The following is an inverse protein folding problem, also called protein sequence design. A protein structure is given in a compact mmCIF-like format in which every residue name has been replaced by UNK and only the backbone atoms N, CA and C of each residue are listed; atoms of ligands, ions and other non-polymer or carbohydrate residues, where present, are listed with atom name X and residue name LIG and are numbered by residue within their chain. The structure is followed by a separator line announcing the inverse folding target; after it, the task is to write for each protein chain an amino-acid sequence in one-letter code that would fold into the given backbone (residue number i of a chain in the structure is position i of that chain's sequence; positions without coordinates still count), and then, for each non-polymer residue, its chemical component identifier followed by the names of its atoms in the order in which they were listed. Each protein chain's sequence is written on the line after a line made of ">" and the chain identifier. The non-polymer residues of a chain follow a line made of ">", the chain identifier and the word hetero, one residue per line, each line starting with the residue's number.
data_IF_227006490382
#
_entry.id   IF_227006490382
#
_cell.length_a   1.000
_cell.length_b   1.000
_cell.length_c   1.000
_cell.angle_alpha   90.00
_cell.angle_beta   90.00
_cell.angle_gamma   90.00
#
_symmetry.space_group_name_H-M   'P 1'
#
loop_
_entity.id
_entity.type
_entity.pdbx_description
1 polymer ?
#
# COMPACT_ATOMS: atom_id res chain seq x y z
N UNK A 1 6.62 4.52 -10.08
CA UNK A 1 7.49 5.57 -9.57
C UNK A 1 6.43 5.64 -8.45
N UNK A 2 7.17 5.29 -7.39
CA UNK A 2 6.53 5.26 -6.10
C UNK A 2 7.09 6.06 -5.34
N UNK A 3 6.75 7.53 -4.30
CA UNK A 3 7.04 8.02 -3.95
C UNK A 3 6.43 8.03 -2.40
N UNK A 4 7.00 7.37 -1.39
CA UNK A 4 6.46 7.42 0.26
C UNK A 4 7.20 8.42 1.29
N UNK A 5 5.74 8.89 1.76
CA UNK A 5 6.21 9.98 2.51
C UNK A 5 5.01 9.61 3.55
N UNK A 6 5.64 10.66 4.95
CA UNK A 6 4.60 10.76 5.92
C UNK A 6 5.03 10.22 6.97
N UNK A 7 5.82 9.22 7.48
CA UNK A 7 6.17 8.24 8.48
C UNK A 7 5.50 6.89 8.45
N UNK A 8 6.30 5.79 9.19
CA UNK A 8 5.64 4.71 9.35
C UNK A 8 4.59 4.49 10.38
N UNK A 9 4.00 3.60 10.18
CA UNK A 9 2.63 2.71 11.16
C UNK A 9 2.60 1.50 11.05
N UNK A 10 2.67 0.80 12.36
CA UNK A 10 2.35 -0.53 12.10
C UNK A 10 1.23 -1.09 12.10
N UNK A 11 0.94 -1.70 11.29
CA UNK A 11 -0.71 -2.50 11.05
C UNK A 11 -0.66 -3.97 10.99
N UNK A 12 -1.68 -4.48 11.66
CA UNK A 12 -1.92 -6.00 11.40
C UNK A 12 -2.72 -6.13 10.24
N UNK A 13 -1.59 -7.39 10.10
CA UNK A 13 -1.82 -7.72 8.19
C UNK A 13 -2.10 -9.53 8.03
N UNK A 14 -2.84 -9.92 7.33
CA UNK A 14 -2.52 -10.98 6.85
C UNK A 14 -2.11 -11.82 5.23
N UNK A 15 -2.15 -12.76 5.11
CA UNK A 15 -2.20 -13.18 3.58
C UNK A 15 -2.62 -14.86 3.00
N UNK A 16 -3.35 -14.19 2.37
CA UNK A 16 -3.93 -15.97 1.75
C UNK A 16 -2.93 -16.67 1.38
N UNK A 17 -1.33 -16.83 1.30
CA UNK A 17 -0.08 -17.62 1.17
C UNK A 17 0.11 -17.77 2.24
N UNK A 18 -0.64 -17.89 3.72
CA UNK A 18 -0.03 -17.80 4.55
C UNK A 18 -1.40 -18.03 6.10
N UNK A 19 -2.18 -18.97 5.67
CA UNK A 19 -3.49 -18.73 6.02
C UNK A 19 -3.19 -18.72 7.37
N UNK A 20 -4.37 -18.35 8.56
CA UNK A 20 -4.40 -18.19 9.82
C UNK A 20 -3.58 -17.48 10.43
N UNK A 21 -2.81 -16.61 9.80
CA UNK A 21 -1.30 -15.99 10.57
C UNK A 21 -1.95 -14.40 10.37
N UNK A 22 -1.67 -13.52 11.37
CA UNK A 22 -1.36 -12.39 11.20
C UNK A 22 -0.29 -11.37 12.49
N UNK A 23 0.16 -10.62 11.44
CA UNK A 23 0.94 -10.28 12.40
C UNK A 23 1.40 -8.46 11.78
N UNK A 24 1.90 -7.56 13.28
CA UNK A 24 2.22 -6.19 12.72
C UNK A 24 3.52 -5.80 12.02
N UNK A 25 3.13 -5.43 11.02
CA UNK A 25 4.00 -4.89 9.62
C UNK A 25 3.80 -3.31 9.71
N UNK A 26 5.32 -2.83 9.81
CA UNK A 26 5.30 -1.17 9.57
C UNK A 26 5.18 -0.72 8.16
N UNK A 27 4.55 -0.20 7.74
CA UNK A 27 4.41 0.11 6.10
C UNK A 27 4.85 2.23 6.05
N UNK A 28 4.73 3.00 5.15
CA UNK A 28 4.62 4.56 5.07
C UNK A 28 3.12 4.46 4.73
N UNK A 29 3.07 5.72 5.59
CA UNK A 29 1.33 6.11 5.96
C UNK A 29 0.83 6.80 4.59
N UNK A 30 1.56 6.84 3.72
CA UNK A 30 1.21 7.58 2.62
C UNK A 30 2.35 7.24 1.10
N UNK A 31 1.73 6.88 0.40
CA UNK A 31 2.34 6.61 -0.82
C UNK A 31 2.00 7.51 -2.11
N UNK A 32 2.30 7.84 -3.13
CA UNK A 32 2.30 8.40 -4.39
C UNK A 32 2.39 7.20 -5.14
N UNK A 33 1.50 6.81 -5.89
CA UNK A 33 1.53 5.60 -7.50
C UNK A 33 1.60 6.26 -8.56
N UNK A 34 2.23 5.87 -9.19
CA UNK A 34 1.99 5.75 -10.61
C UNK A 34 1.91 4.40 -11.10
N UNK A 35 0.62 4.03 -12.13
CA UNK A 35 0.31 2.54 -12.46
C UNK A 35 -1.01 3.18 -13.64
N UNK A 36 -0.86 1.58 -14.56
CA UNK A 36 -2.10 1.75 -15.95
C UNK A 36 -2.95 1.00 -15.06
N UNK A 37 -4.35 1.37 -15.11
CA UNK A 37 -5.49 0.86 -15.05
C UNK A 37 -5.66 -0.24 -16.74
N UNK A 38 -7.13 -1.10 -15.80
CA UNK A 38 -7.33 -2.04 -16.85
C UNK A 38 -7.83 -1.83 -18.44
N UNK A 39 -7.97 0.01 -18.45
CA UNK A 39 -7.84 0.16 -19.90
C UNK A 39 -6.23 0.63 -20.39
N UNK A 40 -5.43 0.57 -19.85
CA UNK A 40 -4.39 1.18 -19.72
C UNK A 40 -4.07 2.41 -19.99
N UNK A 41 -4.62 3.05 -19.35
CA UNK A 41 -4.74 5.14 -19.10
C UNK A 41 -3.61 4.78 -17.75
N UNK A 42 -2.69 6.08 -17.81
CA UNK A 42 -1.55 6.33 -16.76
C UNK A 42 -2.57 7.11 -15.95
N UNK A 43 -2.34 6.43 -14.86
CA UNK A 43 -2.70 6.66 -13.23
C UNK A 43 -1.86 7.83 -12.73
N UNK A 44 -2.25 8.41 -11.91
CA UNK A 44 -0.84 8.69 -11.19
C UNK A 44 -1.91 9.42 -9.61
N UNK A 45 -1.66 8.75 -8.88
CA UNK A 45 -3.00 8.63 -7.39
C UNK A 45 -2.02 8.00 -6.01
N UNK A 46 -2.44 9.49 -4.97
CA UNK A 46 -2.14 9.56 -3.79
C UNK A 46 -3.00 8.11 -3.28
N UNK A 47 -2.50 7.76 -2.05
CA UNK A 47 -2.70 6.61 -1.21
C UNK A 47 -2.60 6.60 -0.06
N UNK A 48 -3.50 6.75 1.47
CA UNK A 48 -3.17 6.64 2.78
C UNK A 48 -3.93 5.58 3.22
N UNK A 49 -3.32 5.09 4.82
CA UNK A 49 -4.67 4.23 5.86
C UNK A 49 -3.68 3.06 4.66
N UNK A 50 -4.83 2.07 4.86
CA UNK A 50 -4.94 0.64 4.88
C UNK A 50 -4.77 0.64 3.00
N UNK A 51 -4.88 1.47 2.24
CA UNK A 51 -4.98 1.48 0.71
C UNK A 51 -3.51 1.81 0.61
N UNK A 52 -2.77 2.56 1.16
CA UNK A 52 -0.94 2.95 0.68
C UNK A 52 -0.20 2.00 1.04
#
# INVERSE_FOLDING_TARGET
>A
MIEENGGKVALEEGCLSIPNIYGHVEREKKIKMRYYNAKLELQEKVFTGFTA
#
